data_IF_930175529350
#
_entry.id   IF_930175529350
#
_cell.length_a   1.000
_cell.length_b   1.000
_cell.length_c   1.000
_cell.angle_alpha   90.00
_cell.angle_beta   90.00
_cell.angle_gamma   90.00
#
_symmetry.space_group_name_H-M   'P 1'
#
loop_
_entity.id
_entity.type
_entity.pdbx_description
1 polymer ?
#
# COMPACT_ATOMS: atom_id res chain seq x y z
N UNK A 1 -26.89 3.72 16.38
CA UNK A 1 -25.26 3.27 15.84
C UNK A 1 -24.29 3.70 16.70
N UNK A 2 -23.56 2.27 17.24
CA UNK A 2 -22.12 2.65 18.12
C UNK A 2 -20.79 2.99 17.53
N UNK A 3 -20.47 4.04 17.92
CA UNK A 3 -18.94 4.19 17.53
C UNK A 3 -18.09 3.76 18.46
N UNK A 4 -17.10 2.79 17.63
CA UNK A 4 -15.83 2.65 18.51
C UNK A 4 -15.13 2.49 18.00
N UNK A 5 -13.96 3.14 19.49
CA UNK A 5 -12.36 3.57 18.75
C UNK A 5 -11.67 2.15 18.33
N UNK A 6 -10.59 2.48 17.65
CA UNK A 6 -10.19 2.00 16.79
C UNK A 6 -8.86 2.54 17.07
N UNK A 7 -7.64 1.49 16.89
CA UNK A 7 -6.10 2.28 16.79
C UNK A 7 -5.68 2.15 15.51
N UNK A 8 -4.97 3.03 15.06
CA UNK A 8 -4.76 3.17 13.38
C UNK A 8 -3.82 1.87 13.10
N UNK A 9 -2.98 1.42 13.77
CA UNK A 9 -1.57 0.37 13.56
C UNK A 9 -2.43 -1.05 13.73
N UNK A 10 -3.73 -1.32 14.66
CA UNK A 10 -4.05 -2.17 14.48
C UNK A 10 -5.15 -2.42 12.97
N UNK A 11 -5.41 -0.97 12.57
CA UNK A 11 -6.29 -1.18 11.33
C UNK A 11 -5.73 -1.76 10.08
N UNK A 12 -4.15 -0.48 10.12
CA UNK A 12 -3.13 -0.97 8.99
C UNK A 12 -2.72 -2.63 9.07
N UNK A 13 -2.31 -2.96 10.29
CA UNK A 13 -2.17 -4.67 10.68
C UNK A 13 -3.08 -5.54 9.99
N UNK A 14 -4.46 -5.31 10.23
CA UNK A 14 -5.25 -5.80 9.37
C UNK A 14 -5.21 -6.15 8.38
N UNK A 15 -4.98 -4.83 7.69
CA UNK A 15 -4.61 -4.88 6.24
C UNK A 15 -4.31 -5.34 5.66
N UNK A 16 -2.77 -5.29 5.90
CA UNK A 16 -1.71 -5.62 5.21
C UNK A 16 -1.56 -7.19 6.15
N UNK A 17 -2.06 -8.01 6.73
CA UNK A 17 -2.35 -9.28 6.91
C UNK A 17 -2.95 -9.81 5.99
N UNK A 18 -4.54 -9.31 5.90
CA UNK A 18 -5.06 -9.72 4.76
C UNK A 18 -5.14 -9.65 3.31
N UNK A 19 -3.92 -8.34 3.09
CA UNK A 19 -3.31 -8.21 1.82
C UNK A 19 -2.44 -9.49 1.61
N UNK A 20 -1.93 -10.27 2.65
CA UNK A 20 -1.02 -11.12 2.42
C UNK A 20 -1.70 -12.77 2.36
N UNK A 21 -2.78 -12.40 3.39
CA UNK A 21 -3.68 -13.66 3.21
C UNK A 21 -4.06 -14.32 1.82
N UNK A 22 -4.63 -13.05 1.10
CA UNK A 22 -5.33 -13.15 -0.27
C UNK A 22 -4.03 -13.01 -1.30
N UNK A 23 -2.82 -12.60 -0.99
CA UNK A 23 -1.52 -12.81 -2.02
C UNK A 23 -1.26 -14.49 -2.02
N UNK A 24 -1.20 -14.72 -0.96
CA UNK A 24 -0.75 -16.30 -0.90
C UNK A 24 -1.44 -17.43 -1.58
N UNK A 25 -2.86 -17.01 -1.42
CA UNK A 25 -3.73 -17.60 -1.84
C UNK A 25 -3.96 -17.53 -3.56
N UNK A 26 -3.17 -16.93 -3.81
CA UNK A 26 -3.40 -16.53 -5.29
C UNK A 26 -4.69 -15.78 -5.56
N UNK A 27 -5.12 -15.27 -5.31
CA UNK A 27 -6.47 -14.21 -5.47
C UNK A 27 -6.17 -12.96 -5.71
N UNK A 28 -7.27 -11.95 -5.62
CA UNK A 28 -7.83 -11.01 -6.36
C UNK A 28 -6.15 -9.69 -5.83
N UNK A 29 -5.37 -9.47 -6.48
CA UNK A 29 -4.18 -8.96 -6.43
C UNK A 29 -4.27 -7.72 -6.68
N UNK A 30 -5.89 -6.82 -7.29
CA UNK A 30 -6.26 -5.58 -7.08
C UNK A 30 -6.62 -5.08 -5.25
N UNK A 31 -7.28 -6.00 -5.22
CA UNK A 31 -7.38 -5.90 -3.67
C UNK A 31 -6.12 -5.80 -2.51
N UNK A 32 -5.04 -6.87 -3.04
CA UNK A 32 -3.87 -6.59 -2.31
C UNK A 32 -3.35 -5.59 -2.36
N UNK A 33 -2.80 -4.71 -3.68
CA UNK A 33 -2.41 -3.56 -3.93
C UNK A 33 -2.93 -2.73 -3.35
N UNK A 34 -4.95 -2.47 -3.63
CA UNK A 34 -5.27 -1.13 -2.01
C UNK A 34 -5.00 -1.71 -0.95
N UNK A 35 -5.31 -2.66 -0.26
CA UNK A 35 -5.17 -3.37 1.27
C UNK A 35 -3.62 -2.81 1.24
N UNK A 36 -2.81 -3.08 0.79
CA UNK A 36 -1.41 -2.77 1.36
C UNK A 36 -1.02 -1.28 1.47
N UNK A 37 -1.53 -0.98 0.29
CA UNK A 37 -1.28 0.56 0.28
C UNK A 37 -1.83 1.46 0.82
N UNK A 38 -2.75 0.97 1.78
CA UNK A 38 -3.50 1.59 2.55
C UNK A 38 -3.03 1.32 3.99
N UNK A 39 -2.69 0.65 3.79
CA UNK A 39 -1.74 -0.07 5.20
C UNK A 39 -0.29 0.61 5.18
N UNK A 40 0.34 0.79 4.24
CA UNK A 40 1.25 1.50 4.35
C UNK A 40 1.46 2.98 4.75
N UNK A 41 0.46 3.31 4.14
CA UNK A 41 -0.15 5.27 3.68
C UNK A 41 -0.26 4.88 5.55
N UNK A 42 -1.20 4.07 6.47
CA UNK A 42 -1.61 4.42 7.88
C UNK A 42 -0.33 4.32 8.81
N UNK A 43 0.78 3.34 8.26
CA UNK A 43 1.86 3.19 8.68
C UNK A 43 3.40 4.57 8.73
N UNK A 44 3.11 4.86 7.87
CA UNK A 44 4.02 6.35 7.42
C UNK A 44 3.28 7.53 8.36
N UNK A 45 2.24 7.93 7.93
CA UNK A 45 1.29 8.60 9.00
C UNK A 45 2.27 8.48 10.66
N UNK A 46 1.76 7.34 11.00
CA UNK A 46 2.11 7.07 12.50
C UNK A 46 3.75 7.37 12.84
N UNK A 47 4.64 6.89 11.48
CA UNK A 47 6.00 7.03 12.16
C UNK A 47 6.44 8.63 11.96
N UNK A 48 5.56 9.55 11.39
CA UNK A 48 5.70 10.65 10.73
C UNK A 48 5.70 11.22 12.99
N UNK A 49 4.32 11.15 13.00
CA UNK A 49 4.04 11.34 14.44
C UNK A 49 5.43 10.69 15.35
N UNK A 50 6.17 9.66 15.27
CA UNK A 50 7.02 9.16 16.12
C UNK A 50 8.57 9.86 15.82
N UNK A 51 8.49 10.69 14.31
CA UNK A 51 10.33 11.33 14.27
C UNK A 51 9.90 12.57 13.31
N UNK A 52 9.35 13.32 14.54
CA UNK A 52 8.82 14.85 13.67
C UNK A 52 9.80 15.56 12.96
N UNK A 53 11.06 15.26 12.43
CA UNK A 53 12.30 15.66 11.82
C UNK A 53 12.73 15.05 10.57
N UNK A 54 12.44 14.15 10.46
CA UNK A 54 13.14 13.38 9.33
C UNK A 54 11.97 13.16 7.60
N UNK A 55 12.56 14.51 6.68
CA UNK A 55 11.38 14.43 5.59
C UNK A 55 11.71 12.78 4.61
N UNK A 56 11.76 11.44 5.42
CA UNK A 56 11.78 10.63 4.34
C UNK A 56 10.68 10.61 3.02
N UNK A 57 11.53 10.55 1.69
CA UNK A 57 11.27 11.03 0.40
C UNK A 57 9.92 10.98 0.16
N UNK A 58 8.52 12.15 0.13
CA UNK A 58 7.42 12.04 -0.02
C UNK A 58 6.81 10.74 -0.75
N UNK A 59 6.17 10.21 0.73
CA UNK A 59 5.10 8.75 0.23
C UNK A 59 4.19 9.33 -0.97
N UNK A 60 4.90 8.96 -2.04
CA UNK A 60 3.89 8.77 -3.33
C UNK A 60 2.83 7.70 -3.19
N UNK A 61 2.14 7.86 -1.84
CA UNK A 61 0.66 6.53 -1.83
C UNK A 61 0.60 6.18 -3.03
N UNK A 62 0.92 4.31 -3.41
CA UNK A 62 0.30 4.33 -4.81
C UNK A 62 -1.36 4.84 -5.38
N UNK A 63 -2.19 4.98 -3.97
CA UNK A 63 -3.12 6.01 -4.56
C UNK A 63 -3.27 6.65 -5.41
N UNK A 64 -2.20 7.57 -4.93
CA UNK A 64 -1.97 8.88 -5.99
C UNK A 64 -1.70 8.06 -7.60
N UNK A 65 -1.09 7.20 -7.45
CA UNK A 65 -1.24 6.76 -8.93
C UNK A 65 -2.15 6.27 -9.52
N UNK A 66 -3.45 5.44 -8.95
CA UNK A 66 -4.81 5.37 -8.92
C UNK A 66 -5.65 7.05 -8.80
N UNK A 67 -5.37 7.96 -8.56
CA UNK A 67 -6.11 9.36 -8.64
C UNK A 67 -6.02 9.81 -9.87
N UNK A 68 -6.95 9.92 -10.32
CA UNK A 68 -7.67 10.58 -11.82
C UNK A 68 -6.22 11.88 -12.07
N UNK A 69 -5.37 12.30 -12.83
CA UNK A 69 -4.27 13.34 -13.00
C UNK A 69 -5.55 14.24 -12.65
N UNK A 70 -5.71 15.37 -11.74
CA UNK A 70 -6.28 15.70 -10.92
C UNK A 70 -6.81 16.96 -12.69
N UNK A 71 -8.14 16.91 -13.01
CA UNK A 71 -8.74 17.24 -14.10
C UNK A 71 -8.19 18.92 -14.23
N UNK A 72 -7.86 19.33 -14.92
CA UNK A 72 -7.23 20.81 -15.16
C UNK A 72 -9.19 21.03 -16.20
N UNK A 73 -9.49 21.75 -14.81
CA UNK A 73 -11.21 22.02 -15.42
C UNK A 73 -10.97 23.26 -16.32
N UNK A 74 -10.30 23.05 -17.31
CA UNK A 74 -10.52 23.82 -18.50
C UNK A 74 -9.95 23.36 -19.68
N UNK A 75 -11.12 22.55 -20.54
CA UNK A 75 -10.91 22.38 -22.06
C UNK A 75 -12.08 20.99 -22.31
N UNK A 76 -13.38 21.26 -22.94
CA UNK A 76 -14.27 21.09 -23.96
C UNK A 76 -13.88 19.26 -23.39
N UNK A 77 -14.52 18.05 -23.64
CA UNK A 77 -14.68 16.59 -23.52
C UNK A 77 -14.15 16.42 -25.55
N UNK A 78 -13.01 16.69 -25.64
CA UNK A 78 -11.99 16.04 -26.75
C UNK A 78 -11.07 15.13 -26.58
N UNK A 79 -12.20 13.72 -26.34
CA UNK A 79 -10.79 12.53 -26.12
C UNK A 79 -10.27 11.91 -24.97
N UNK A 80 -10.83 11.63 -23.75
CA UNK A 80 -10.28 10.94 -23.15
C UNK A 80 -8.92 10.18 -23.53
N UNK A 81 -7.65 10.40 -22.95
CA UNK A 81 -6.49 10.05 -23.21
C UNK A 81 -6.51 8.53 -23.00
N UNK A 82 -5.49 7.58 -23.68
CA UNK A 82 -5.88 5.89 -22.67
C UNK A 82 -5.90 6.14 -21.50
N UNK A 83 -4.73 6.69 -21.18
CA UNK A 83 -3.85 7.27 -19.71
C UNK A 83 -4.67 7.71 -18.63
N UNK A 84 -5.73 8.19 -19.28
CA UNK A 84 -6.57 8.62 -18.40
C UNK A 84 -7.79 8.18 -18.03
N UNK A 85 -8.02 6.79 -18.80
CA UNK A 85 -8.76 5.61 -18.19
C UNK A 85 -8.48 4.38 -18.38
N UNK A 86 -6.80 3.98 -18.55
CA UNK A 86 -6.65 2.51 -17.97
C UNK A 86 -4.92 3.00 -17.45
N UNK A 87 -4.61 2.39 -16.59
CA UNK A 87 -3.51 2.02 -15.82
C UNK A 87 -2.42 1.07 -16.41
N UNK A 88 -1.51 1.01 -16.87
CA UNK A 88 -0.73 -0.61 -17.82
C UNK A 88 0.22 -0.66 -16.24
N UNK A 89 0.21 -1.80 -15.80
CA UNK A 89 1.11 -2.23 -14.41
C UNK A 89 1.12 -4.08 -14.98
N UNK A 90 2.43 -3.94 -14.42
CA UNK A 90 2.30 -5.88 -13.74
C UNK A 90 1.57 -5.77 -12.40
N UNK A 91 0.41 -6.50 -12.02
CA UNK A 91 -0.35 -6.55 -11.11
C UNK A 91 0.51 -7.19 -10.05
N UNK A 92 0.93 -8.57 -10.43
CA UNK A 92 1.95 -8.92 -9.65
C UNK A 92 2.91 -8.20 -8.89
N UNK A 93 3.58 -7.88 -9.52
CA UNK A 93 5.06 -6.76 -9.58
C UNK A 93 4.29 -5.80 -8.27
N UNK A 94 3.48 -5.07 -8.96
CA UNK A 94 3.21 -3.77 -7.76
C UNK A 94 2.25 -4.33 -6.83
N UNK A 95 1.55 -5.62 -6.89
CA UNK A 95 1.49 -6.43 -5.50
C UNK A 95 2.55 -6.29 -4.70
N UNK A 96 3.77 -7.07 -4.36
CA UNK A 96 4.76 -7.58 -4.17
C UNK A 96 5.57 -6.18 -4.20
N UNK A 97 5.21 -4.88 -4.63
CA UNK A 97 6.27 -4.06 -4.37
C UNK A 97 5.63 -3.26 -3.21
N UNK A 98 4.46 -2.96 -3.36
CA UNK A 98 3.43 -2.64 -1.96
C UNK A 98 3.26 -3.18 -0.64
N UNK A 99 3.18 -4.44 -0.68
CA UNK A 99 3.41 -5.64 0.22
C UNK A 99 4.35 -4.93 0.85
N UNK A 100 5.73 -5.40 0.06
CA UNK A 100 7.37 -5.35 0.95
C UNK A 100 7.46 -3.65 1.25
N UNK A 101 6.65 -2.53 1.15
CA UNK A 101 6.41 -1.24 1.52
C UNK A 101 5.93 -1.26 2.72
N UNK A 102 4.92 -1.87 2.92
CA UNK A 102 3.55 -1.96 4.00
C UNK A 102 4.43 -2.97 4.81
N UNK A 103 5.44 -3.55 4.96
CA UNK A 103 5.89 -4.83 5.86
C UNK A 103 6.84 -4.13 6.11
N UNK A 104 7.94 -2.93 5.37
CA UNK A 104 9.24 -2.19 5.97
C UNK A 104 8.69 -1.49 6.84
N UNK A 105 7.52 -0.81 6.69
CA UNK A 105 6.78 0.07 7.36
C UNK A 105 5.99 -0.22 8.96
N UNK A 106 5.54 -1.18 8.37
CA UNK A 106 5.57 -2.07 9.94
C UNK A 106 6.76 -2.23 10.94
N UNK A 107 7.68 -3.14 10.37
CA UNK A 107 8.87 -3.70 10.91
C UNK A 107 9.43 -1.95 11.40
N UNK A 108 9.02 -0.58 10.86
CA UNK A 108 10.27 0.06 11.11
C UNK A 108 8.98 1.15 12.41
N UNK A 109 7.83 0.44 12.35
CA UNK A 109 6.93 1.06 13.43
C UNK A 109 7.06 -0.12 15.04
N UNK A 110 7.17 -1.48 14.72
CA UNK A 110 7.00 -2.12 15.59
C UNK A 110 8.25 -3.35 16.01
N UNK A 111 9.68 -2.88 15.16
CA UNK A 111 10.61 -4.05 15.66
C UNK A 111 10.64 -5.25 15.60
N UNK A 112 9.22 -6.26 14.74
CA UNK A 112 8.82 -7.11 14.70
C UNK A 112 8.08 -7.56 13.67
N UNK A 113 8.15 -8.54 13.41
CA UNK A 113 7.28 -9.20 11.97
C UNK A 113 6.35 -10.37 12.53
N UNK A 114 5.09 -10.05 11.70
CA UNK A 114 4.12 -11.39 11.92
C UNK A 114 5.01 -12.35 11.07
N UNK A 115 4.61 -13.79 11.12
CA UNK A 115 4.31 -15.05 10.85
C UNK A 115 4.25 -14.89 8.96
N UNK A 116 3.26 -14.26 8.65
CA UNK A 116 3.05 -14.01 6.93
C UNK A 116 4.14 -13.16 6.70
N UNK A 117 4.66 -11.74 7.29
CA UNK A 117 4.99 -10.68 6.40
C UNK A 117 6.79 -12.16 6.63
N UNK A 118 7.29 -12.46 7.34
CA UNK A 118 8.44 -13.31 7.31
C UNK A 118 8.34 -14.35 6.52
N UNK A 119 7.10 -15.12 5.92
CA UNK A 119 6.94 -16.05 4.88
C UNK A 119 7.46 -15.16 3.67
N UNK A 120 6.29 -13.90 3.37
CA UNK A 120 6.57 -12.94 2.27
C UNK A 120 8.50 -12.72 1.85
N UNK A 121 9.02 -12.01 3.09
CA UNK A 121 10.14 -11.36 3.12
C UNK A 121 11.26 -13.20 2.56
N UNK A 122 10.66 -14.36 2.91
CA UNK A 122 11.39 -15.46 2.71
C UNK A 122 11.41 -15.99 1.17
N UNK A 123 9.99 -16.33 1.00
CA UNK A 123 9.68 -16.67 -0.55
C UNK A 123 9.60 -15.98 -1.50
N UNK A 124 9.45 -14.48 -1.48
CA UNK A 124 8.78 -13.46 -2.41
C UNK A 124 10.19 -12.74 -2.33
N UNK A 125 10.52 -12.10 -1.08
CA UNK A 125 11.81 -11.24 -1.91
C UNK A 125 12.98 -11.61 -1.75
N UNK A 126 13.89 -12.88 -1.30
CA UNK A 126 14.90 -13.90 -1.15
C UNK A 126 14.88 -14.41 -2.26
N UNK A 127 13.76 -14.53 -3.25
CA UNK A 127 14.17 -15.15 -4.63
C UNK A 127 14.78 -13.99 -5.82
N UNK A 128 14.73 -12.59 -5.34
CA UNK A 128 15.24 -11.40 -6.11
C UNK A 128 16.72 -11.08 -5.94
N UNK A 129 17.47 -12.00 -4.74
CA UNK A 129 18.57 -11.68 -4.73
C UNK A 129 19.83 -12.22 -5.20
#
# INVERSE_FOLDING_TARGET
MNIEKHHKQDIATRQVETALLLYFAQKDLFSVITLAGAAEEIFGQLLLLREPGEKQGAFRSVLELLRPAKARATRELAGAHETDLYVHMDVRHEAEFLLGRAIDAYFALTGELSGNMRKFNEEVRSRRG
#
